data_IF_080401807332
#
_entry.id   IF_080401807332
#
_cell.length_a   1.000
_cell.length_b   1.000
_cell.length_c   1.000
_cell.angle_alpha   90.00
_cell.angle_beta   90.00
_cell.angle_gamma   90.00
#
_symmetry.space_group_name_H-M   'P 1'
#
loop_
_entity.id
_entity.type
_entity.pdbx_description
1 polymer ?
#
# COMPACT_ATOMS: atom_id res chain seq x y z
N UNK A 1 -80.22 5.36 20.10
CA UNK A 1 -79.13 4.25 20.56
C UNK A 1 -78.95 3.19 20.33
N UNK A 2 -78.51 2.84 19.66
CA UNK A 2 -76.51 2.71 19.18
C UNK A 2 -76.36 2.04 18.18
N UNK A 3 -75.61 2.88 17.15
CA UNK A 3 -74.23 2.95 16.26
C UNK A 3 -73.98 1.56 15.71
N UNK A 4 -74.51 1.24 14.42
CA UNK A 4 -73.39 1.57 13.16
C UNK A 4 -72.41 1.40 13.38
N UNK A 5 -71.48 0.11 12.95
CA UNK A 5 -69.77 -0.34 12.86
C UNK A 5 -69.38 -1.14 11.86
N UNK A 6 -69.40 -0.49 10.91
CA UNK A 6 -69.11 -0.81 9.53
C UNK A 6 -67.49 -1.22 9.83
N UNK A 7 -67.11 -2.35 10.45
CA UNK A 7 -65.36 -2.84 10.46
C UNK A 7 -64.76 -3.24 8.75
N UNK A 8 -64.21 -1.68 8.52
CA UNK A 8 -63.18 -1.40 7.04
C UNK A 8 -62.00 -2.88 7.26
N UNK A 9 -62.23 -4.18 7.10
CA UNK A 9 -61.48 -4.92 7.03
C UNK A 9 -60.22 -4.16 5.65
N UNK A 10 -58.95 -4.11 6.37
CA UNK A 10 -57.77 -3.53 5.51
C UNK A 10 -57.08 -5.16 5.04
N UNK A 11 -56.42 -5.06 3.64
CA UNK A 11 -55.37 -6.60 3.80
C UNK A 11 -54.21 -6.26 4.10
N UNK A 12 -54.14 -7.19 4.65
CA UNK A 12 -52.95 -7.53 5.17
C UNK A 12 -51.13 -7.37 4.23
N UNK A 13 -50.11 -6.07 4.59
CA UNK A 13 -49.32 -5.91 3.26
C UNK A 13 -48.78 -7.37 2.96
N UNK A 14 -48.75 -7.51 1.69
CA UNK A 14 -47.94 -9.08 1.52
C UNK A 14 -46.66 -9.07 1.98
N UNK A 15 -45.86 -9.86 2.56
CA UNK A 15 -44.42 -9.76 2.21
C UNK A 15 -43.57 -9.38 1.26
N UNK A 16 -43.06 -8.54 1.60
CA UNK A 16 -41.87 -7.82 0.93
C UNK A 16 -40.49 -9.28 0.62
N UNK A 17 -40.70 -9.41 -0.90
CA UNK A 17 -39.44 -10.15 -1.24
C UNK A 17 -38.31 -9.90 -1.01
N UNK A 18 -37.56 -10.15 0.16
CA UNK A 18 -36.28 -9.63 0.42
C UNK A 18 -35.14 -10.23 -0.96
N UNK A 19 -35.23 -9.74 -1.79
CA UNK A 19 -33.89 -10.00 -3.17
C UNK A 19 -32.37 -10.36 -1.79
N UNK A 20 -32.13 -11.27 -2.56
CA UNK A 20 -30.48 -11.66 -1.76
C UNK A 20 -29.63 -10.18 -1.66
N UNK A 21 -29.59 -9.91 -1.29
CA UNK A 21 -28.10 -9.05 -1.39
C UNK A 21 -26.95 -9.86 -1.50
N UNK A 22 -26.59 -10.22 -2.75
CA UNK A 22 -25.19 -10.48 -3.11
C UNK A 22 -24.20 -9.67 -3.11
N UNK A 23 -23.53 -9.14 -1.95
CA UNK A 23 -22.19 -8.60 -2.42
C UNK A 23 -21.50 -9.03 -3.17
N UNK A 24 -22.18 -9.41 -4.83
CA UNK A 24 -20.82 -9.54 -5.98
C UNK A 24 -19.63 -8.65 -6.01
N UNK A 25 -18.75 -9.02 -5.20
CA UNK A 25 -17.58 -8.75 -5.14
C UNK A 25 -16.99 -9.27 -5.98
N UNK A 26 -16.63 -7.77 -7.37
CA UNK A 26 -16.40 -8.07 -8.34
C UNK A 26 -15.09 -8.35 -7.73
N UNK A 27 -14.33 -9.36 -8.27
CA UNK A 27 -12.64 -9.52 -7.87
C UNK A 27 -11.98 -8.63 -9.27
N UNK A 28 -11.98 -7.45 -8.67
CA UNK A 28 -11.54 -6.56 -9.36
C UNK A 28 -10.05 -6.85 -9.67
N UNK A 29 -9.07 -7.72 -8.72
CA UNK A 29 -7.85 -7.13 -8.30
C UNK A 29 -7.12 -7.64 -9.56
N UNK A 30 -7.02 -9.17 -9.25
CA UNK A 30 -6.30 -9.93 -10.49
C UNK A 30 -6.36 -9.51 -11.64
N UNK A 31 -7.38 -8.93 -12.40
CA UNK A 31 -7.69 -8.42 -14.19
C UNK A 31 -6.63 -7.16 -13.69
N UNK A 32 -6.99 -5.76 -12.41
CA UNK A 32 -6.06 -4.91 -12.60
C UNK A 32 -4.49 -5.29 -12.50
N UNK A 33 -4.44 -6.31 -11.19
CA UNK A 33 -2.86 -6.43 -10.94
C UNK A 33 -2.07 -7.22 -12.41
N UNK A 34 -3.29 -7.62 -13.21
CA UNK A 34 -2.45 -8.33 -14.52
C UNK A 34 -1.85 -7.44 -15.32
N UNK A 35 -2.74 -5.71 -15.36
CA UNK A 35 -2.58 -4.53 -16.40
C UNK A 35 -1.51 -4.04 -15.92
N UNK A 36 -1.39 -4.11 -14.25
CA UNK A 36 -0.33 -3.42 -13.84
C UNK A 36 1.32 -3.84 -13.88
N UNK A 37 1.36 -5.57 -13.91
CA UNK A 37 2.78 -6.15 -14.15
C UNK A 37 2.93 -5.91 -15.89
N UNK A 38 1.88 -5.94 -16.80
CA UNK A 38 2.21 -5.35 -18.54
C UNK A 38 2.30 -4.13 -18.37
N UNK A 39 2.10 -3.12 -17.46
CA UNK A 39 2.60 -2.06 -17.52
C UNK A 39 4.05 -1.92 -17.15
N UNK A 40 4.20 -2.00 -15.90
CA UNK A 40 6.00 -2.18 -15.58
C UNK A 40 6.06 -3.18 -16.29
N UNK A 41 6.15 -4.68 -16.70
CA UNK A 41 6.88 -4.98 -17.82
C UNK A 41 7.47 -3.76 -19.11
N UNK A 42 6.44 -3.30 -19.96
CA UNK A 42 6.52 -2.14 -20.76
C UNK A 42 7.43 -1.25 -20.22
N UNK A 43 7.38 -0.57 -19.54
CA UNK A 43 8.38 0.71 -18.97
C UNK A 43 8.16 0.83 -17.28
N UNK A 44 9.59 0.53 -17.02
CA UNK A 44 9.51 0.88 -15.34
C UNK A 44 10.91 1.84 -15.05
N UNK A 45 11.20 2.69 -14.05
CA UNK A 45 12.05 3.25 -14.09
C UNK A 45 13.38 2.21 -13.53
N UNK A 46 14.56 2.35 -14.08
CA UNK A 46 16.05 2.02 -14.19
C UNK A 46 16.15 1.90 -12.60
N UNK A 47 16.77 0.47 -12.44
CA UNK A 47 16.87 0.09 -11.07
C UNK A 47 15.58 -0.43 -9.83
N UNK A 48 14.72 -0.39 -10.66
CA UNK A 48 13.38 -0.23 -9.95
C UNK A 48 12.87 -2.03 -10.31
N UNK A 49 12.45 -2.91 -8.86
CA UNK A 49 12.25 -4.20 -9.18
C UNK A 49 10.76 -4.01 -8.72
N UNK A 50 9.69 -4.98 -9.28
CA UNK A 50 8.53 -5.48 -9.11
C UNK A 50 8.26 -6.35 -9.59
N UNK A 51 8.02 -7.75 -8.73
CA UNK A 51 7.78 -8.76 -9.23
C UNK A 51 6.84 -9.71 -8.62
N UNK A 52 5.54 -10.18 -9.08
CA UNK A 52 4.85 -11.03 -8.11
C UNK A 52 5.38 -12.35 -7.51
N UNK A 53 5.49 -12.71 -6.57
CA UNK A 53 5.80 -13.76 -5.66
C UNK A 53 5.15 -15.42 -6.32
N UNK A 54 5.74 -16.55 -5.89
CA UNK A 54 5.18 -17.37 -6.48
C UNK A 54 4.59 -18.59 -4.93
N UNK A 55 3.95 -19.06 -5.76
CA UNK A 55 2.58 -19.87 -4.69
C UNK A 55 3.86 -21.43 -4.62
N UNK A 56 3.53 -22.31 -3.63
CA UNK A 56 4.41 -23.48 -3.56
C UNK A 56 3.82 -24.31 -4.45
N UNK A 57 3.12 -24.16 -5.24
CA UNK A 57 2.60 -25.16 -6.60
C UNK A 57 3.60 -24.44 -8.15
N UNK A 58 4.50 -23.52 -7.42
CA UNK A 58 4.48 -22.56 -8.32
C UNK A 58 4.16 -21.45 -9.44
N UNK A 59 2.93 -21.45 -9.26
CA UNK A 59 1.62 -20.52 -9.90
C UNK A 59 2.47 -19.21 -9.10
N UNK A 60 1.57 -18.32 -10.11
CA UNK A 60 2.04 -16.34 -9.75
C UNK A 60 0.65 -16.18 -8.80
N UNK A 61 1.22 -15.58 -7.68
CA UNK A 61 0.47 -14.89 -6.11
C UNK A 61 0.47 -13.48 -7.26
N UNK A 62 -0.37 -13.26 -7.64
CA UNK A 62 -0.48 -11.64 -8.43
C UNK A 62 -0.89 -10.69 -6.66
N UNK A 63 -1.20 -11.29 -5.89
CA UNK A 63 -1.99 -10.60 -4.92
C UNK A 63 -0.07 -10.08 -3.63
N UNK A 64 0.73 -10.92 -4.16
CA UNK A 64 1.71 -10.41 -3.22
C UNK A 64 2.97 -10.17 -4.12
N UNK A 65 3.73 -9.40 -3.79
CA UNK A 65 4.71 -8.74 -4.71
C UNK A 65 5.62 -8.79 -3.84
N UNK A 66 7.37 -8.92 -4.47
CA UNK A 66 8.49 -8.75 -3.82
C UNK A 66 9.08 -7.33 -4.92
N UNK A 67 9.31 -6.22 -4.04
CA UNK A 67 10.09 -4.87 -4.94
C UNK A 67 10.81 -4.64 -4.54
N UNK A 68 11.98 -4.09 -4.80
CA UNK A 68 13.02 -3.19 -4.59
C UNK A 68 13.20 -1.53 -5.44
N UNK A 69 13.53 -1.07 -4.40
CA UNK A 69 13.87 0.56 -4.40
C UNK A 69 15.18 0.84 -4.45
N UNK A 70 15.58 1.13 -5.62
CA UNK A 70 16.81 2.04 -5.52
C UNK A 70 17.44 3.30 -4.54
N UNK A 71 18.03 3.59 -3.94
CA UNK A 71 18.56 4.88 -3.31
C UNK A 71 18.87 5.90 -4.60
N UNK A 72 18.22 7.23 -4.20
CA UNK A 72 18.08 7.91 -5.42
C UNK A 72 19.52 8.75 -5.67
N UNK A 73 20.20 9.11 -6.66
CA UNK A 73 21.34 9.37 -7.21
C UNK A 73 21.61 11.23 -6.13
N UNK A 74 22.86 11.14 -5.68
CA UNK A 74 23.04 12.24 -4.99
C UNK A 74 22.04 12.79 -3.69
N UNK A 75 21.66 11.58 -3.02
CA UNK A 75 21.15 11.40 -1.85
C UNK A 75 21.96 10.67 -0.73
N UNK A 76 21.61 11.20 0.31
CA UNK A 76 22.17 9.67 1.47
C UNK A 76 21.49 7.80 1.37
N UNK A 77 20.75 7.83 0.45
CA UNK A 77 20.27 6.47 0.35
C UNK A 77 21.24 5.99 -0.76
N UNK A 78 21.84 6.92 -1.65
CA UNK A 78 22.23 6.66 -3.22
C UNK A 78 23.42 4.81 -2.66
N UNK A 79 23.57 4.38 -3.75
CA UNK A 79 24.11 3.29 -3.81
C UNK A 79 23.34 1.84 -2.99
N UNK A 80 22.23 1.96 -2.32
CA UNK A 80 21.02 1.27 -1.77
C UNK A 80 20.37 0.84 -2.42
N UNK A 81 19.65 -0.81 -2.33
CA UNK A 81 18.63 -1.84 -2.74
C UNK A 81 17.68 -1.97 -1.68
N UNK A 82 16.63 -1.01 -1.49
CA UNK A 82 15.92 -1.88 -0.22
C UNK A 82 14.99 -2.23 -0.71
N UNK A 83 14.40 -3.85 -0.36
CA UNK A 83 13.71 -4.42 -0.66
C UNK A 83 12.24 -4.15 0.21
N UNK A 84 11.11 -4.50 -0.70
CA UNK A 84 10.10 -4.44 -0.04
C UNK A 84 8.42 -5.13 -0.62
N UNK A 85 7.64 -5.77 0.39
CA UNK A 85 6.97 -6.65 -0.09
C UNK A 85 5.56 -5.43 0.08
N UNK A 86 4.95 -5.89 -1.48
CA UNK A 86 3.79 -4.74 -1.59
C UNK A 86 2.53 -6.21 -1.41
N UNK A 87 1.57 -5.70 -0.85
CA UNK A 87 0.54 -6.81 -0.19
C UNK A 87 -0.78 -6.21 -0.59
N UNK A 88 -1.23 -6.96 -1.76
CA UNK A 88 -2.51 -6.58 -1.82
C UNK A 88 -4.03 -7.20 -1.22
N UNK A 89 -4.98 -6.50 -1.25
CA UNK A 89 -6.36 -7.51 -0.51
C UNK A 89 -7.35 -7.63 -1.51
N UNK A 90 -8.07 -8.40 -1.43
CA UNK A 90 -9.23 -8.69 -2.38
C UNK A 90 -10.15 -7.44 -3.09
N UNK A 91 -10.02 -6.16 -2.37
CA UNK A 91 -10.63 -5.14 -3.22
C UNK A 91 -9.51 -4.24 -3.40
N UNK A 92 -8.35 -4.25 -3.90
CA UNK A 92 -7.54 -3.48 -4.76
C UNK A 92 -7.69 -3.17 -5.68
N UNK A 93 -8.30 -2.17 -6.62
CA UNK A 93 -7.59 -0.88 -6.15
C UNK A 93 -8.49 -0.16 -5.21
N UNK A 94 -9.71 -0.34 -5.19
CA UNK A 94 -10.62 0.22 -4.00
C UNK A 94 -9.83 0.70 -2.65
N UNK A 95 -9.02 -0.50 -2.00
CA UNK A 95 -7.80 -0.33 -1.20
C UNK A 95 -6.52 -0.14 -1.34
N UNK A 96 -5.71 0.56 -1.05
CA UNK A 96 -4.58 0.61 -1.25
C UNK A 96 -3.80 -0.31 -1.37
N UNK A 97 -2.66 -1.05 -1.67
CA UNK A 97 -1.95 -2.15 -1.34
C UNK A 97 -1.09 -1.78 0.12
N UNK A 98 -0.29 -2.36 1.07
CA UNK A 98 0.29 -2.71 1.98
C UNK A 98 1.56 -2.42 1.52
N UNK A 99 2.19 -1.55 1.73
CA UNK A 99 4.35 -1.84 1.39
C UNK A 99 4.74 -1.62 3.13
N UNK A 100 5.44 -3.09 2.70
CA UNK A 100 6.50 -3.32 4.16
C UNK A 100 7.92 -3.80 3.61
N UNK A 101 8.67 -2.90 4.13
CA UNK A 101 10.35 -3.01 3.97
C UNK A 101 10.47 -4.34 4.22
N UNK A 102 11.27 -5.27 4.28
CA UNK A 102 11.94 -6.59 4.71
C UNK A 102 13.58 -6.71 3.87
N UNK A 103 14.15 -6.26 5.23
CA UNK A 103 14.29 -6.18 5.95
C UNK A 103 13.49 -4.53 6.63
N UNK A 104 12.90 -4.40 7.59
CA UNK A 104 12.55 -3.02 8.49
C UNK A 104 13.87 -1.97 8.32
N UNK A 105 13.75 -0.74 7.44
CA UNK A 105 14.86 -0.09 7.45
C UNK A 105 14.97 1.30 8.77
N UNK A 106 15.77 1.81 8.94
CA UNK A 106 15.68 3.44 9.76
C UNK A 106 15.20 4.29 9.23
N UNK A 107 14.14 4.84 9.40
CA UNK A 107 13.31 5.97 8.35
C UNK A 107 12.18 6.29 9.59
N UNK A 108 12.27 7.80 9.09
CA UNK A 108 10.94 8.56 10.03
C UNK A 108 9.79 8.57 9.32
N UNK A 109 8.83 7.38 8.61
CA UNK A 109 8.14 6.82 8.22
C UNK A 109 8.03 5.89 7.88
N UNK A 110 8.67 4.64 8.57
CA UNK A 110 8.25 3.53 8.58
C UNK A 110 8.75 2.82 9.93
N UNK A 111 7.21 2.49 10.02
CA UNK A 111 7.07 1.61 11.05
C UNK A 111 8.28 0.21 12.02
N UNK A 112 8.31 -0.10 12.87
CA UNK A 112 9.63 -0.69 13.32
C UNK A 112 9.04 -2.69 12.54
N UNK A 113 7.80 -2.57 12.54
CA UNK A 113 7.53 -3.74 11.58
C UNK A 113 7.95 -3.85 10.35
N UNK A 114 8.43 -2.67 9.92
CA UNK A 114 8.64 -2.52 7.79
C UNK A 114 7.68 -1.72 7.38
N UNK A 115 6.50 -1.76 7.83
CA UNK A 115 5.08 -0.90 7.05
C UNK A 115 5.47 0.58 6.85
N UNK A 116 5.23 0.95 5.60
CA UNK A 116 5.31 2.77 5.23
C UNK A 116 4.22 3.62 5.51
N UNK A 117 4.45 4.22 5.83
CA UNK A 117 3.42 5.21 6.33
C UNK A 117 3.60 6.45 5.06
N UNK A 118 2.39 6.45 4.37
CA UNK A 118 2.37 7.00 3.39
C UNK A 118 1.23 7.61 2.47
N UNK A 119 0.95 9.16 2.39
CA UNK A 119 -0.53 9.44 2.14
C UNK A 119 -1.09 8.57 1.24
N UNK A 120 -0.41 8.10 -0.04
CA UNK A 120 -1.02 7.22 -1.05
C UNK A 120 -1.11 6.05 -0.74
N UNK A 121 -0.72 5.37 0.35
CA UNK A 121 -1.08 4.03 0.55
C UNK A 121 -2.07 4.42 1.81
N UNK A 122 -2.93 5.12 2.06
CA UNK A 122 -3.87 5.14 3.15
C UNK A 122 -5.36 5.50 2.81
N UNK A 123 -6.34 4.62 2.81
CA UNK A 123 -7.67 4.30 2.29
C UNK A 123 -8.07 5.72 2.51
N UNK A 124 -8.00 6.58 3.34
CA UNK A 124 -8.54 7.84 4.21
C UNK A 124 -8.27 9.18 4.06
N UNK A 125 -7.23 8.93 2.92
CA UNK A 125 -6.07 10.25 2.30
C UNK A 125 -6.21 10.45 1.06
N UNK A 126 -4.86 10.33 0.58
CA UNK A 126 -4.64 10.58 -0.76
C UNK A 126 -4.61 9.47 -1.88
N UNK A 127 -5.23 8.44 -1.62
CA UNK A 127 -5.31 6.74 -1.92
C UNK A 127 -6.48 7.13 -3.34
N UNK A 128 -5.85 7.00 -4.35
CA UNK A 128 -7.60 7.40 -5.61
C UNK A 128 -6.75 5.54 -6.70
N UNK A 129 -7.82 5.15 -6.99
CA UNK A 129 -7.62 3.74 -7.84
C UNK A 129 -6.85 3.61 -8.63
N UNK A 130 -6.68 5.11 -9.23
CA UNK A 130 -5.84 5.08 -10.08
C UNK A 130 -4.49 5.08 -10.14
N UNK A 131 -4.09 4.87 -8.94
CA UNK A 131 -2.84 5.12 -8.68
C UNK A 131 -2.06 4.04 -8.76
N UNK A 132 -0.35 3.69 -9.61
CA UNK A 132 -0.28 2.55 -10.22
C UNK A 132 1.22 1.91 -9.44
N UNK A 133 1.36 1.15 -9.38
CA UNK A 133 2.61 0.53 -8.62
C UNK A 133 3.76 1.27 -9.04
N UNK A 134 4.31 2.06 -10.27
CA UNK A 134 4.85 3.02 -10.29
C UNK A 134 5.04 3.87 -9.42
N UNK A 135 3.64 4.51 -9.59
CA UNK A 135 3.95 5.87 -8.86
C UNK A 135 4.01 5.64 -7.43
N UNK A 136 3.54 4.27 -6.62
CA UNK A 136 3.52 3.81 -5.67
C UNK A 136 5.25 3.88 -5.13
N UNK A 137 5.41 3.41 -6.14
CA UNK A 137 7.42 3.13 -5.88
C UNK A 137 8.40 4.08 -5.70
N UNK A 138 8.20 4.92 -7.00
CA UNK A 138 8.31 6.64 -7.24
C UNK A 138 8.22 7.13 -5.61
N UNK A 139 7.13 7.21 -4.93
CA UNK A 139 6.66 8.07 -3.91
C UNK A 139 7.40 7.55 -3.11
N UNK A 140 7.73 6.42 -2.56
CA UNK A 140 8.06 5.98 -1.30
C UNK A 140 9.96 6.25 -1.69
N UNK A 141 10.36 5.83 -3.23
CA UNK A 141 11.58 6.52 -3.12
C UNK A 141 11.86 8.15 -2.71
N UNK A 142 11.21 8.64 -3.12
CA UNK A 142 11.28 9.93 -2.81
C UNK A 142 10.57 10.21 -0.96
N UNK A 143 9.95 9.73 -0.67
CA UNK A 143 10.00 9.98 0.82
C UNK A 143 11.19 9.24 1.60
N UNK A 144 11.86 8.39 0.84
CA UNK A 144 13.51 7.94 1.70
C UNK A 144 13.98 9.46 1.69
N UNK A 145 13.84 10.21 1.27
CA UNK A 145 15.04 11.47 0.54
C UNK A 145 14.03 12.85 1.51
N UNK A 146 12.81 12.89 1.44
CA UNK A 146 12.08 14.07 2.02
C UNK A 146 11.10 13.44 2.79
N UNK A 147 11.55 12.55 4.13
CA UNK A 147 10.67 12.17 5.14
C UNK A 147 9.45 13.24 5.31
N UNK A 148 8.82 12.78 5.30
CA UNK A 148 7.10 13.54 6.15
C UNK A 148 6.87 13.79 7.85
N UNK A 149 7.24 14.83 8.29
CA UNK A 149 7.91 15.07 9.94
C UNK A 149 6.63 15.37 10.51
N UNK A 150 5.12 15.47 9.87
CA UNK A 150 3.60 15.49 10.42
C UNK A 150 3.40 14.09 10.58
N UNK A 151 4.09 13.05 10.12
CA UNK A 151 3.47 11.52 10.16
C UNK A 151 4.50 10.82 10.80
N UNK A 152 5.32 10.40 12.10
CA UNK A 152 6.18 9.75 12.16
C UNK A 152 5.45 8.71 12.77
N UNK A 153 6.36 7.22 12.20
CA UNK A 153 6.03 5.83 12.04
C UNK A 153 7.14 5.30 13.29
N UNK A 154 8.50 6.10 13.09
CA UNK A 154 9.68 5.51 14.02
C UNK A 154 10.24 6.24 14.95
N UNK A 155 10.03 6.45 16.30
CA UNK A 155 10.18 7.64 17.37
C UNK A 155 11.82 7.84 17.48
N UNK A 156 12.73 6.58 17.36
CA UNK A 156 14.17 6.99 17.64
C UNK A 156 14.68 7.91 15.85
N UNK A 157 13.96 7.37 14.51
CA UNK A 157 14.60 7.95 13.55
C UNK A 157 13.85 9.06 13.32
N UNK A 158 12.43 9.45 14.42
CA UNK A 158 12.41 11.05 13.79
C UNK A 158 12.72 12.06 14.94
N UNK A 159 13.29 11.34 16.18
CA UNK A 159 13.81 12.47 17.33
C UNK A 159 15.30 12.42 16.31
N UNK A 160 16.11 11.49 15.78
CA UNK A 160 17.42 11.97 15.93
C UNK A 160 17.04 12.85 14.44
N UNK A 161 16.30 12.27 13.21
CA UNK A 161 15.97 13.57 12.00
C UNK A 161 16.10 14.99 12.41
N UNK A 162 15.35 15.02 14.00
CA UNK A 162 14.68 16.37 14.25
C UNK A 162 15.95 16.88 15.20
N UNK A 163 16.54 16.49 15.61
CA UNK A 163 17.16 16.79 16.66
C UNK A 163 18.65 16.58 16.55
N UNK A 164 18.98 16.06 15.63
CA UNK A 164 20.84 15.52 15.54
C UNK A 164 20.74 14.78 13.93
N UNK A 165 20.70 16.28 13.08
CA UNK A 165 21.02 15.62 11.26
C UNK A 165 22.68 14.95 11.42
N UNK A 166 23.71 15.22 11.80
CA UNK A 166 24.40 14.64 11.61
C UNK A 166 24.53 13.06 11.87
N UNK A 167 24.03 13.06 13.00
CA UNK A 167 23.84 11.59 13.18
C UNK A 167 22.75 10.46 12.38
N UNK A 168 21.75 11.39 12.02
CA UNK A 168 21.35 10.49 10.93
C UNK A 168 21.26 10.53 9.07
N UNK A 169 22.25 11.17 9.30
CA UNK A 169 23.36 11.42 7.84
C UNK A 169 23.85 9.98 7.78
N UNK A 170 25.02 9.93 9.29
CA UNK A 170 25.54 9.22 9.29
C UNK A 170 25.13 7.73 9.46
N UNK A 171 23.74 7.51 9.91
CA UNK A 171 22.94 6.05 10.05
C UNK A 171 22.41 5.45 8.97
N UNK A 172 22.13 6.48 7.96
CA UNK A 172 21.17 6.54 6.35
C UNK A 172 22.53 6.06 5.84
N UNK A 173 23.60 6.92 5.71
CA UNK A 173 24.85 6.43 4.71
C UNK A 173 25.53 4.87 5.29
N UNK A 174 25.31 4.37 6.35
CA UNK A 174 25.32 3.34 6.86
C UNK A 174 24.36 2.38 6.52
N UNK A 175 23.81 2.86 6.30
CA UNK A 175 22.85 1.67 6.05
C UNK A 175 22.37 1.72 4.71
N UNK A 176 22.78 2.16 3.85
CA UNK A 176 22.77 2.56 1.83
C UNK A 176 23.99 1.29 1.48
N UNK A 177 25.44 1.28 2.70
CA UNK A 177 26.05 0.30 2.44
C UNK A 177 25.77 -0.77 2.62
N UNK A 178 25.03 -1.14 3.90
CA UNK A 178 24.68 -2.33 4.40
C UNK A 178 23.86 -2.89 3.12
N UNK A 179 23.04 -2.15 2.54
CA UNK A 179 21.76 -2.43 1.56
C UNK A 179 22.16 -2.39 0.47
N UNK A 180 24.02 -2.30 0.40
CA UNK A 180 24.28 -2.17 -1.31
C UNK A 180 24.09 -3.74 -1.88
N UNK A 181 23.47 -3.84 -3.24
CA UNK A 181 23.58 -4.91 -3.81
C UNK A 181 24.74 -5.36 -3.91
N UNK A 182 24.89 -6.80 -3.83
CA UNK A 182 25.82 -8.14 -4.08
C UNK A 182 26.08 -7.94 -5.73
#
# INVERSE_FOLDING_TARGET
MTESSDGLNLPSPKPQQRWPTFPTRVLWAVPRLSQERKAWRKDHPFGFVAVPTKNPDGTMNLMNWECAIPGKKGTLWEGGLYKLRMLFKDDYPSSPPKCKFEPPIFHPNVYPSGTVCLSILEEDKDWRPAITIKQILLGIQELLNEPNIQDPAQAEAYTIYCQNRMDYEKRVRAQAKKFAPT
#
